data_IF_838151879150
#
_entry.id   IF_838151879150
#
_cell.length_a   1.000
_cell.length_b   1.000
_cell.length_c   1.000
_cell.angle_alpha   90.00
_cell.angle_beta   90.00
_cell.angle_gamma   90.00
#
_symmetry.space_group_name_H-M   'P 1'
#
loop_
_entity.id
_entity.type
_entity.pdbx_description
1 polymer ?
#
# COMPACT_ATOMS: atom_id res chain seq x y z
N UNK A 1 20.07 29.56 43.40
CA UNK A 1 20.51 28.57 42.47
C UNK A 1 19.17 28.77 41.23
N UNK A 2 19.66 29.22 39.77
CA UNK A 2 18.31 29.47 39.17
C UNK A 2 17.63 27.52 38.90
N UNK A 3 16.17 28.00 38.70
CA UNK A 3 15.53 27.11 38.29
C UNK A 3 15.70 26.78 36.95
N UNK A 4 15.78 25.86 36.36
CA UNK A 4 16.13 25.20 34.97
C UNK A 4 14.52 25.61 34.57
N UNK A 5 13.65 26.14 33.33
CA UNK A 5 12.90 26.42 32.84
C UNK A 5 12.31 25.48 31.36
N UNK A 6 11.46 25.02 31.50
CA UNK A 6 11.68 23.77 30.26
C UNK A 6 9.89 23.93 29.71
N UNK A 7 9.63 22.98 28.80
CA UNK A 7 8.10 23.36 28.28
C UNK A 7 8.57 22.10 27.37
N UNK A 8 7.37 21.00 28.05
CA UNK A 8 7.53 19.61 27.27
C UNK A 8 6.27 19.35 26.14
N UNK A 9 6.55 19.12 25.11
CA UNK A 9 5.97 18.84 23.94
C UNK A 9 5.56 17.67 23.29
N UNK A 10 4.53 17.04 22.57
CA UNK A 10 4.77 15.75 21.82
C UNK A 10 4.24 16.00 20.43
N UNK A 11 5.36 15.60 19.75
CA UNK A 11 5.24 15.90 18.29
C UNK A 11 4.71 14.73 17.59
N UNK A 12 4.13 14.51 16.54
CA UNK A 12 3.63 13.17 15.85
C UNK A 12 3.74 13.12 14.63
N UNK A 13 4.31 12.31 14.18
CA UNK A 13 4.44 12.00 12.52
C UNK A 13 3.91 10.69 11.98
N UNK A 14 3.26 10.92 10.59
CA UNK A 14 2.60 9.16 10.54
C UNK A 14 2.74 9.10 8.63
N UNK A 15 3.77 8.52 8.61
CA UNK A 15 3.82 8.00 7.11
C UNK A 15 3.07 7.03 6.69
N UNK A 16 2.33 7.17 5.44
CA UNK A 16 1.68 6.55 5.00
C UNK A 16 2.24 5.86 3.73
N UNK A 17 2.43 4.33 3.53
CA UNK A 17 3.10 3.85 2.34
C UNK A 17 2.40 4.25 1.29
N UNK A 18 3.11 4.65 -0.08
CA UNK A 18 2.08 4.48 -1.08
C UNK A 18 2.70 3.09 -1.90
N UNK A 19 1.56 2.69 -2.98
CA UNK A 19 1.60 1.67 -3.40
C UNK A 19 2.61 1.85 -4.84
N UNK A 20 3.71 0.93 -4.75
CA UNK A 20 4.88 1.19 -5.90
C UNK A 20 4.27 0.31 -7.17
N UNK A 21 3.55 -0.90 -6.71
CA UNK A 21 3.15 -1.39 -8.09
C UNK A 21 1.71 -2.45 -7.59
N UNK A 22 0.93 -2.53 -8.37
CA UNK A 22 -0.24 -3.42 -8.56
C UNK A 22 0.21 -4.64 -9.12
N UNK A 23 -0.42 -5.80 -8.67
CA UNK A 23 -0.05 -6.92 -9.45
C UNK A 23 -1.57 -7.71 -9.56
N UNK A 24 -1.86 -8.23 -10.80
CA UNK A 24 -3.07 -8.80 -11.15
C UNK A 24 -2.43 -10.54 -11.85
N UNK A 25 -3.01 -11.65 -11.04
CA UNK A 25 -2.79 -12.73 -11.57
C UNK A 25 -3.99 -13.27 -12.05
N UNK A 26 -3.38 -13.46 -13.54
CA UNK A 26 -4.58 -14.24 -13.93
C UNK A 26 -3.60 -15.76 -15.12
N UNK A 27 -5.26 -16.38 -14.88
CA UNK A 27 -5.12 -17.72 -15.13
C UNK A 27 -5.88 -17.90 -16.18
N UNK A 28 -5.43 -18.44 -17.29
CA UNK A 28 -5.69 -18.84 -18.30
C UNK A 28 -6.19 -20.21 -18.82
N UNK A 29 -7.81 -20.56 -18.66
CA UNK A 29 -8.27 -21.92 -19.07
C UNK A 29 -8.64 -22.54 -20.13
N UNK A 30 -7.74 -23.35 -20.86
CA UNK A 30 -8.22 -23.72 -22.30
C UNK A 30 -8.26 -25.74 -22.21
N UNK A 31 -9.64 -25.38 -22.49
CA UNK A 31 -10.07 -27.21 -22.24
C UNK A 31 -9.88 -27.48 -23.61
N UNK A 32 -9.73 -29.02 -23.58
CA UNK A 32 -9.75 -29.85 -24.52
C UNK A 32 -11.18 -30.05 -25.14
N UNK A 33 -11.08 -29.73 -26.52
CA UNK A 33 -12.41 -30.42 -27.31
C UNK A 33 -11.89 -31.60 -28.04
N UNK A 34 -13.10 -32.59 -28.33
CA UNK A 34 -12.58 -33.47 -28.59
C UNK A 34 -12.26 -33.64 -29.87
N UNK A 35 -10.93 -34.45 -30.42
CA UNK A 35 -10.46 -34.76 -31.49
C UNK A 35 -9.35 -33.54 -31.93
N UNK A 36 -9.17 -32.52 -31.00
CA UNK A 36 -8.09 -31.50 -31.43
C UNK A 36 -6.80 -31.87 -30.27
N UNK A 37 -6.01 -31.30 -30.97
CA UNK A 37 -4.45 -30.82 -30.29
C UNK A 37 -4.31 -29.69 -29.30
N UNK A 38 -4.79 -30.31 -28.09
CA UNK A 38 -5.20 -28.72 -26.85
C UNK A 38 -3.66 -28.00 -26.61
N UNK A 39 -2.40 -28.47 -27.03
CA UNK A 39 -1.69 -27.63 -27.02
C UNK A 39 -1.03 -26.51 -28.22
N UNK A 40 -1.32 -26.77 -29.13
CA UNK A 40 -1.44 -25.44 -29.88
C UNK A 40 -2.15 -24.12 -29.62
N UNK A 41 -3.28 -24.77 -29.44
CA UNK A 41 -4.49 -23.70 -29.40
C UNK A 41 -4.64 -22.91 -28.00
N UNK A 42 -3.86 -23.73 -26.77
CA UNK A 42 -3.28 -23.37 -25.65
C UNK A 42 -2.43 -22.23 -25.53
N UNK A 43 -1.47 -22.28 -27.01
CA UNK A 43 -0.30 -21.53 -27.12
C UNK A 43 -1.11 -20.07 -28.20
N UNK A 44 -1.67 -20.28 -28.67
CA UNK A 44 -2.16 -19.33 -29.65
C UNK A 44 -3.11 -18.38 -28.78
N UNK A 45 -3.98 -19.14 -28.22
CA UNK A 45 -5.29 -18.29 -26.92
C UNK A 45 -3.91 -17.27 -25.78
N UNK A 46 -2.92 -17.86 -25.33
CA UNK A 46 -2.13 -17.02 -24.18
C UNK A 46 -1.53 -16.04 -25.32
N UNK A 47 -0.97 -16.11 -26.12
CA UNK A 47 -0.01 -15.02 -27.44
C UNK A 47 -1.13 -14.11 -27.98
N UNK A 48 -2.86 -14.51 -27.98
CA UNK A 48 -3.50 -13.84 -28.47
C UNK A 48 -3.39 -12.99 -26.99
N UNK A 49 -3.53 -13.35 -25.59
CA UNK A 49 -4.35 -12.60 -24.56
C UNK A 49 -2.85 -11.11 -24.42
N UNK A 50 -1.29 -12.07 -24.63
CA UNK A 50 0.11 -11.15 -24.20
C UNK A 50 -0.27 -10.20 -25.37
N UNK A 51 -0.88 -10.25 -26.64
CA UNK A 51 -0.76 -9.38 -27.63
C UNK A 51 -2.20 -8.24 -27.38
N UNK A 52 -3.03 -8.57 -26.98
CA UNK A 52 -4.06 -8.15 -26.78
C UNK A 52 -3.67 -6.80 -25.52
N UNK A 53 -3.17 -7.27 -24.50
CA UNK A 53 -2.80 -7.00 -23.47
C UNK A 53 -1.89 -5.50 -23.62
N UNK A 54 -0.67 -6.02 -24.63
CA UNK A 54 0.38 -4.64 -25.36
C UNK A 54 -0.41 -4.09 -25.87
N UNK A 55 -1.74 -4.52 -27.08
CA UNK A 55 -2.35 -3.28 -27.67
C UNK A 55 -3.60 -2.25 -26.87
N UNK A 56 -3.84 -2.73 -25.42
CA UNK A 56 -4.22 -1.82 -24.45
C UNK A 56 -3.28 -0.86 -23.92
N UNK A 57 -1.82 -1.13 -24.39
CA UNK A 57 -0.78 -0.45 -23.49
C UNK A 57 0.05 -0.82 -22.36
N UNK A 58 -0.09 -2.01 -22.41
CA UNK A 58 0.63 -2.68 -21.04
C UNK A 58 2.09 -2.86 -21.87
N UNK A 59 2.92 -2.81 -21.24
CA UNK A 59 4.73 -3.40 -21.48
C UNK A 59 4.94 -4.60 -21.63
N UNK A 60 5.35 -5.41 -22.46
CA UNK A 60 5.84 -6.87 -22.63
C UNK A 60 6.69 -6.87 -21.47
N UNK A 61 7.48 -5.69 -20.44
CA UNK A 61 8.17 -5.74 -19.31
C UNK A 61 7.47 -6.01 -18.31
N UNK A 62 5.73 -5.50 -18.14
CA UNK A 62 4.73 -5.49 -17.16
C UNK A 62 4.09 -6.89 -17.13
N UNK A 63 4.26 -7.83 -18.11
CA UNK A 63 3.44 -8.99 -18.39
C UNK A 63 4.61 -10.24 -18.17
N UNK A 64 4.42 -10.79 -16.86
CA UNK A 64 5.53 -12.13 -16.76
C UNK A 64 4.84 -13.26 -16.77
N UNK A 65 5.14 -14.35 -17.25
CA UNK A 65 4.17 -15.77 -17.16
C UNK A 65 4.80 -16.51 -16.24
N UNK A 66 3.98 -16.71 -15.28
CA UNK A 66 4.45 -17.21 -13.64
C UNK A 66 4.41 -19.29 -14.20
N UNK A 67 5.43 -19.68 -14.52
CA UNK A 67 6.02 -20.43 -14.47
C UNK A 67 6.79 -20.92 -13.24
N UNK A 68 6.10 -21.91 -12.87
CA UNK A 68 7.21 -22.01 -11.58
C UNK A 68 8.33 -23.15 -11.49
N UNK A 69 10.18 -22.51 -11.86
CA UNK A 69 11.34 -23.22 -11.76
C UNK A 69 11.26 -24.49 -12.57
N UNK A 70 10.75 -25.09 -13.44
CA UNK A 70 10.68 -25.92 -14.32
C UNK A 70 9.98 -25.47 -15.18
N UNK A 71 11.07 -25.99 -16.59
CA UNK A 71 11.04 -25.75 -18.14
C UNK A 71 9.59 -25.64 -18.59
N UNK A 72 8.44 -25.24 -18.37
CA UNK A 72 7.32 -25.43 -18.54
C UNK A 72 6.09 -24.21 -17.61
N UNK A 73 5.86 -23.56 -18.56
CA UNK A 73 5.31 -22.29 -18.27
C UNK A 73 3.19 -22.63 -18.08
N UNK A 74 3.32 -23.95 -17.82
CA UNK A 74 1.83 -24.03 -18.10
C UNK A 74 2.20 -25.20 -17.38
N UNK A 75 0.51 -25.08 -16.53
CA UNK A 75 0.03 -26.99 -15.61
C UNK A 75 -0.75 -27.36 -16.57
N UNK A 76 -0.56 -28.91 -17.17
CA UNK A 76 -1.17 -29.52 -18.05
C UNK A 76 -2.02 -30.60 -16.91
N UNK A 77 -3.15 -30.61 -17.32
CA UNK A 77 -4.50 -31.91 -16.68
C UNK A 77 -4.96 -32.25 -17.38
N UNK A 78 -5.55 -33.41 -17.33
CA UNK A 78 -6.17 -34.77 -18.15
C UNK A 78 -6.66 -33.90 -19.67
N UNK A 79 -7.65 -32.79 -19.11
CA UNK A 79 -8.45 -32.16 -20.03
C UNK A 79 -8.33 -30.64 -20.04
N UNK A 80 -7.72 -30.19 -19.49
CA UNK A 80 -7.43 -28.42 -19.34
C UNK A 80 -5.39 -27.93 -19.30
N UNK A 81 -5.58 -27.16 -20.19
CA UNK A 81 -3.86 -26.84 -19.99
C UNK A 81 -4.30 -25.21 -19.43
N UNK A 82 -3.48 -25.27 -18.37
CA UNK A 82 -3.64 -23.49 -17.80
C UNK A 82 -2.14 -23.10 -17.27
N UNK A 83 -2.49 -21.77 -17.96
CA UNK A 83 -1.16 -20.74 -17.71
C UNK A 83 -1.69 -19.55 -16.69
N UNK A 84 -0.71 -19.44 -16.23
CA UNK A 84 -0.78 -17.87 -15.40
C UNK A 84 0.29 -16.68 -15.54
N UNK A 85 -0.29 -15.98 -15.51
CA UNK A 85 -0.13 -14.51 -16.13
C UNK A 85 0.46 -14.03 -14.86
N UNK A 86 1.52 -12.71 -14.97
CA UNK A 86 1.08 -12.02 -13.32
C UNK A 86 1.33 -10.47 -14.37
N UNK A 87 0.70 -9.83 -14.24
CA UNK A 87 0.73 -8.26 -14.70
C UNK A 87 0.95 -7.34 -13.53
N UNK A 88 1.83 -6.33 -13.83
CA UNK A 88 2.38 -5.27 -13.06
C UNK A 88 2.11 -3.62 -13.51
N UNK A 89 1.79 -3.23 -13.10
CA UNK A 89 0.78 -1.87 -13.26
C UNK A 89 1.35 -0.78 -11.70
N UNK A 90 1.53 0.51 -12.11
CA UNK A 90 1.85 1.78 -11.23
C UNK A 90 -0.37 1.77 -10.87
N UNK A 91 -1.04 1.69 -12.17
CA UNK A 91 -2.38 1.55 -11.90
C UNK A 91 -3.26 1.04 -11.58
N UNK A 92 -4.04 0.69 -10.59
CA UNK A 92 -5.27 -0.77 -10.53
C UNK A 92 -6.07 -0.46 -11.40
N UNK A 93 -6.75 0.67 -11.55
CA UNK A 93 -7.95 1.10 -12.72
C UNK A 93 -7.25 0.34 -14.13
N UNK A 94 -6.25 1.01 -14.60
CA UNK A 94 -6.00 0.15 -15.73
C UNK A 94 -5.79 -1.36 -16.08
N UNK A 95 -5.01 -1.95 -14.89
CA UNK A 95 -4.80 -3.35 -14.84
C UNK A 95 -6.11 -4.37 -14.65
N UNK A 96 -6.91 -3.62 -13.94
CA UNK A 96 -8.61 -4.26 -14.17
C UNK A 96 -9.58 -3.89 -15.85
N UNK A 97 -9.06 -2.75 -15.78
CA UNK A 97 -9.85 -2.57 -17.45
C UNK A 97 -9.26 -3.52 -18.19
N UNK A 98 -8.24 -3.43 -18.43
CA UNK A 98 -7.32 -4.69 -19.19
C UNK A 98 -7.89 -5.86 -19.25
N UNK A 99 -8.56 -6.42 -17.94
CA UNK A 99 -9.00 -7.49 -17.73
C UNK A 99 -10.38 -7.65 -19.01
N UNK A 100 -11.36 -6.61 -19.42
CA UNK A 100 -12.05 -7.05 -20.35
C UNK A 100 -11.35 -6.81 -21.89
N UNK A 101 -9.92 -6.77 -22.25
CA UNK A 101 -9.55 -7.92 -23.00
C UNK A 101 -9.34 -8.51 -23.47
N UNK A 102 -9.00 -9.01 -22.23
CA UNK A 102 -9.07 -10.90 -21.87
C UNK A 102 -10.40 -11.63 -21.93
N UNK A 103 -11.55 -10.60 -21.20
CA UNK A 103 -12.42 -11.34 -21.56
C UNK A 103 -13.03 -11.70 -23.12
N UNK A 104 -12.68 -10.56 -23.90
CA UNK A 104 -13.36 -10.30 -25.15
C UNK A 104 -12.64 -11.21 -25.84
N UNK A 105 -11.57 -11.48 -25.71
CA UNK A 105 -10.27 -12.87 -26.06
C UNK A 105 -10.59 -14.43 -26.03
N UNK A 106 -11.05 -14.40 -24.68
CA UNK A 106 -11.73 -15.37 -23.94
C UNK A 106 -13.01 -15.94 -25.12
N UNK A 107 -13.58 -15.11 -24.84
CA UNK A 107 -15.21 -15.25 -25.37
C UNK A 107 -15.27 -15.41 -27.28
N UNK A 108 -13.99 -14.70 -27.50
CA UNK A 108 -13.75 -14.86 -28.71
C UNK A 108 -13.04 -16.38 -29.14
N UNK A 109 -12.74 -16.88 -28.54
CA UNK A 109 -12.05 -18.03 -28.98
C UNK A 109 -12.03 -19.05 -27.97
N UNK A 110 -13.40 -19.42 -27.53
CA UNK A 110 -14.60 -20.28 -26.57
C UNK A 110 -13.93 -20.78 -25.24
N UNK A 111 -13.06 -19.79 -24.99
CA UNK A 111 -11.76 -20.44 -23.52
C UNK A 111 -12.26 -19.75 -22.48
N UNK A 112 -11.78 -20.20 -21.54
CA UNK A 112 -12.38 -19.24 -19.71
C UNK A 112 -11.07 -19.04 -19.11
N UNK A 113 -10.98 -17.80 -18.30
CA UNK A 113 -9.92 -17.35 -17.60
C UNK A 113 -10.96 -16.36 -16.56
N UNK A 114 -10.04 -16.55 -14.94
CA UNK A 114 -10.30 -15.86 -13.97
C UNK A 114 -8.71 -15.16 -13.40
N UNK A 115 -8.72 -13.85 -12.64
CA UNK A 115 -8.16 -13.47 -12.05
C UNK A 115 -7.84 -13.07 -10.90
N UNK A 116 -7.00 -12.93 -10.24
CA UNK A 116 -6.97 -12.37 -8.91
C UNK A 116 -6.25 -10.88 -8.43
N UNK A 117 -6.89 -10.35 -7.92
CA UNK A 117 -5.66 -8.84 -7.64
C UNK A 117 -5.03 -9.43 -6.55
N UNK A 118 -3.79 -9.68 -6.61
CA UNK A 118 -2.63 -9.57 -5.28
C UNK A 118 -2.18 -8.23 -4.99
N UNK A 119 -2.42 -7.94 -3.63
CA UNK A 119 -1.75 -7.12 -2.72
C UNK A 119 -0.92 -6.48 -3.22
N UNK A 120 -0.95 -4.87 -3.28
CA UNK A 120 -0.09 -4.45 -3.49
C UNK A 120 1.01 -4.19 -3.18
N UNK A 121 2.18 -4.22 -3.83
CA UNK A 121 3.85 -3.93 -3.29
C UNK A 121 3.79 -2.49 -3.05
N UNK A 122 4.28 -2.46 -1.49
CA UNK A 122 4.91 -1.26 -1.21
C UNK A 122 6.03 -0.52 -0.98
N UNK A 123 6.62 0.06 -1.85
CA UNK A 123 7.86 0.49 -1.88
C UNK A 123 8.07 1.44 -0.27
N UNK A 124 8.37 0.52 0.85
CA UNK A 124 8.82 1.40 1.68
C UNK A 124 10.12 2.59 1.33
N UNK A 125 10.26 3.65 1.69
CA UNK A 125 11.41 4.31 1.92
C UNK A 125 12.49 3.54 2.54
N UNK A 126 14.15 3.21 2.58
CA UNK A 126 14.88 2.65 2.98
C UNK A 126 15.05 3.50 4.82
N UNK A 127 14.64 4.57 4.47
CA UNK A 127 14.95 5.73 5.75
C UNK A 127 13.23 6.22 6.22
N UNK A 128 12.49 5.62 5.58
CA UNK A 128 10.89 5.65 6.36
C UNK A 128 10.74 6.56 7.22
N UNK A 129 11.56 5.43 8.79
CA UNK A 129 11.75 5.70 9.78
C UNK A 129 12.11 7.07 9.98
N UNK A 130 13.69 7.33 9.94
CA UNK A 130 14.36 8.01 9.90
C UNK A 130 13.46 10.01 9.75
N UNK A 131 12.83 9.72 8.39
CA UNK A 131 11.88 10.99 8.20
C UNK A 131 11.26 11.31 8.51
N UNK A 132 10.22 10.38 9.04
CA UNK A 132 8.85 10.52 10.11
C UNK A 132 9.11 10.70 11.17
N UNK A 133 10.70 9.81 11.84
CA UNK A 133 11.30 10.55 13.34
C UNK A 133 11.67 12.10 13.51
N UNK A 134 12.09 12.66 12.01
CA UNK A 134 12.67 14.20 11.89
C UNK A 134 11.31 14.63 12.00
N UNK A 135 10.33 14.30 11.18
CA UNK A 135 8.85 15.51 11.22
C UNK A 135 8.17 15.33 12.64
N UNK A 136 8.15 14.45 13.46
CA UNK A 136 7.82 14.39 14.75
C UNK A 136 7.96 15.09 15.37
N UNK A 137 9.86 15.17 15.78
CA UNK A 137 10.69 16.05 16.32
C UNK A 137 10.36 18.14 15.59
N UNK A 138 10.19 17.80 14.36
CA UNK A 138 10.13 19.25 13.99
C UNK A 138 8.70 19.63 14.25
N UNK A 139 7.32 18.98 13.89
CA UNK A 139 6.60 19.48 14.29
C UNK A 139 6.15 19.79 16.05
N UNK A 140 7.10 18.86 17.10
CA UNK A 140 6.85 19.25 18.35
C UNK A 140 7.95 20.63 18.81
N UNK A 141 8.88 20.54 17.84
CA UNK A 141 9.57 22.10 17.72
C UNK A 141 8.28 23.12 17.41
N UNK A 142 8.13 22.99 16.75
CA UNK A 142 6.68 24.32 16.59
C UNK A 142 5.61 24.28 17.23
N UNK A 143 5.32 23.19 17.87
CA UNK A 143 4.50 23.58 19.17
C UNK A 143 5.00 24.13 19.92
N UNK A 144 6.12 23.89 20.92
CA UNK A 144 7.05 24.75 21.71
C UNK A 144 7.25 25.93 21.42
N UNK A 145 7.74 26.31 20.35
CA UNK A 145 7.68 27.69 19.98
C UNK A 145 6.87 28.26 19.62
N UNK A 146 5.72 28.14 19.64
CA UNK A 146 4.21 28.69 19.66
C UNK A 146 4.18 29.30 21.37
N UNK A 147 4.23 28.04 21.79
CA UNK A 147 3.89 27.96 23.47
C UNK A 147 4.92 28.85 24.25
N UNK A 148 6.34 29.01 23.86
CA UNK A 148 7.54 30.14 24.51
C UNK A 148 7.47 31.44 23.89
N UNK A 149 6.70 31.43 22.61
CA UNK A 149 6.24 33.18 22.03
C UNK A 149 5.26 33.72 22.94
N UNK A 150 3.78 33.07 22.80
CA UNK A 150 3.11 32.94 23.67
C UNK A 150 3.48 33.45 25.67
N UNK A 151 3.95 33.38 25.97
CA UNK A 151 4.64 32.93 27.60
C UNK A 151 6.20 34.08 27.27
N UNK A 152 6.39 34.77 26.58
CA UNK A 152 7.23 35.49 26.10
C UNK A 152 8.83 34.83 26.49
N UNK A 153 8.90 33.97 25.88
CA UNK A 153 10.15 32.92 26.64
C UNK A 153 10.65 32.26 25.24
N UNK A 154 11.78 31.99 25.09
CA UNK A 154 12.73 31.61 23.97
C UNK A 154 13.00 30.17 24.02
N UNK A 155 13.08 29.69 23.33
CA UNK A 155 14.05 27.95 23.09
C UNK A 155 15.05 28.39 23.09
N UNK A 156 16.10 27.53 23.79
CA UNK A 156 17.42 27.66 24.00
C UNK A 156 18.12 26.28 23.59
N UNK A 157 17.29 25.15 23.88
CA UNK A 157 18.06 23.68 23.83
C UNK A 157 17.06 23.02 23.34
N UNK A 158 17.53 21.76 23.28
CA UNK A 158 16.53 20.18 23.69
C UNK A 158 17.23 19.70 24.38
N UNK A 159 16.45 19.01 25.84
CA UNK A 159 17.31 18.53 26.40
C UNK A 159 17.39 17.47 26.57
N UNK A 160 15.89 16.65 26.26
CA UNK A 160 15.87 14.91 25.71
C UNK A 160 14.53 15.16 24.40
N UNK A 161 14.51 13.70 24.05
CA UNK A 161 13.78 13.26 23.05
C UNK A 161 13.57 11.97 23.69
N UNK A 162 12.06 11.27 23.68
CA UNK A 162 11.79 10.25 24.31
C UNK A 162 10.67 9.75 23.07
N UNK A 163 10.83 8.68 22.29
CA UNK A 163 10.51 8.18 21.48
C UNK A 163 8.98 7.26 22.22
N UNK A 164 7.84 7.73 22.17
CA UNK A 164 6.98 6.79 23.00
C UNK A 164 6.53 5.53 22.23
N UNK A 165 6.77 4.54 22.90
CA UNK A 165 6.58 2.84 22.20
C UNK A 165 5.22 2.76 22.17
N UNK A 166 4.63 2.43 21.07
CA UNK A 166 3.13 1.73 20.89
C UNK A 166 3.47 0.60 21.51
N UNK A 167 2.01 1.38 22.98
CA UNK A 167 1.78 -0.15 24.09
C UNK A 167 0.84 -1.38 23.43
N UNK A 168 1.25 -2.28 23.24
CA UNK A 168 0.99 -3.67 22.37
C UNK A 168 0.15 -4.17 23.66
N UNK A 169 -1.05 -3.63 24.07
CA UNK A 169 -1.75 -4.50 25.28
C UNK A 169 -2.13 -5.55 24.24
N UNK A 170 -1.66 -7.04 24.72
CA UNK A 170 -2.50 -8.11 24.01
C UNK A 170 -4.20 -8.26 24.59
N UNK A 171 -4.96 -8.05 23.26
CA UNK A 171 -6.18 -7.82 23.30
C UNK A 171 -7.05 -8.90 23.69
N UNK A 172 -7.66 -9.00 24.74
CA UNK A 172 -8.72 -9.80 25.38
C UNK A 172 -10.02 -9.38 26.08
N UNK A 173 -10.42 -8.03 25.93
CA UNK A 173 -11.37 -7.17 26.19
C UNK A 173 -11.72 -6.45 25.05
N UNK A 174 -12.90 -6.72 24.65
CA UNK A 174 -13.53 -5.17 24.11
C UNK A 174 -13.99 -4.52 24.66
N UNK A 175 -13.10 -3.35 24.35
CA UNK A 175 -12.59 -2.27 24.77
C UNK A 175 -11.09 -1.38 23.87
N UNK A 176 -11.72 -0.71 22.50
CA UNK A 176 -10.99 0.03 22.37
C UNK A 176 -9.95 0.91 22.87
N UNK A 177 -8.46 0.58 22.60
CA UNK A 177 -7.48 1.25 23.52
C UNK A 177 -6.50 2.20 22.23
N UNK A 178 -7.08 3.02 21.64
CA UNK A 178 -6.74 4.24 21.95
C UNK A 178 -4.83 4.83 21.65
N UNK A 179 -5.12 4.80 20.05
CA UNK A 179 -4.26 5.91 19.39
C UNK A 179 -5.64 7.28 19.14
N UNK A 180 -5.85 8.18 20.27
CA UNK A 180 -7.05 8.83 19.61
C UNK A 180 -7.00 9.03 18.51
N UNK A 181 -8.07 8.81 17.82
CA UNK A 181 -8.53 9.83 16.36
C UNK A 181 -9.62 10.88 16.93
N UNK A 182 -9.26 11.77 17.77
CA UNK A 182 -9.40 12.21 19.03
C UNK A 182 -9.44 13.56 18.83
N UNK A 183 -7.90 14.03 18.21
CA UNK A 183 -7.45 15.28 18.63
C UNK A 183 -6.76 16.00 17.45
N UNK A 184 -7.43 16.92 16.30
CA UNK A 184 -6.66 17.42 15.86
C UNK A 184 -6.30 17.18 14.47
N UNK A 185 -7.41 17.53 13.49
CA UNK A 185 -7.64 17.29 11.85
C UNK A 185 -7.68 15.78 11.18
N UNK A 186 -8.66 15.05 11.81
CA UNK A 186 -9.58 14.01 11.21
C UNK A 186 -10.49 14.50 10.27
N UNK A 187 -10.48 15.61 9.79
CA UNK A 187 -11.64 16.11 8.99
C UNK A 187 -11.29 15.68 7.47
N UNK A 188 -9.69 15.40 7.04
CA UNK A 188 -9.87 15.16 5.84
C UNK A 188 -9.47 13.53 5.58
N UNK A 189 -9.90 13.06 6.66
CA UNK A 189 -10.11 11.32 6.42
C UNK A 189 -10.67 11.10 6.08
N UNK A 190 -11.98 12.08 5.40
CA UNK A 190 -13.03 10.74 4.69
C UNK A 190 -12.00 10.50 2.73
N UNK A 191 -11.43 9.66 3.09
CA UNK A 191 -10.48 9.17 2.43
C UNK A 191 -10.94 8.18 1.24
N UNK A 192 -12.49 8.86 0.37
CA UNK A 192 -13.49 8.04 -0.67
C UNK A 192 -14.12 6.50 -0.31
N UNK A 193 -14.89 6.72 0.15
CA UNK A 193 -16.12 5.69 -0.20
C UNK A 193 -16.03 5.67 -1.96
N UNK A 194 -14.94 5.24 -2.04
CA UNK A 194 -15.31 5.47 -3.83
C UNK A 194 -16.10 4.02 -4.37
N UNK A 195 -17.80 4.24 -4.67
CA UNK A 195 -18.27 3.49 -4.71
C UNK A 195 -17.92 2.66 -6.36
N UNK A 196 -17.47 1.56 -5.40
CA UNK A 196 -17.57 0.18 -6.34
C UNK A 196 -19.15 -0.19 -6.03
N UNK A 197 -20.19 0.18 -6.60
CA UNK A 197 -21.12 -0.78 -6.19
C UNK A 197 -21.24 -2.01 -7.59
N UNK A 198 -21.68 -2.99 -7.14
CA UNK A 198 -22.27 -4.51 -8.03
C UNK A 198 -20.80 -4.91 -8.99
N UNK A 199 -19.68 -5.03 -8.51
CA UNK A 199 -18.95 -6.37 -8.80
C UNK A 199 -18.91 -7.17 -7.63
N UNK A 200 -19.07 -7.93 -7.33
CA UNK A 200 -18.77 -9.15 -6.00
C UNK A 200 -17.02 -8.94 -5.62
N UNK A 201 -16.57 -7.71 -5.30
CA UNK A 201 -15.31 -7.62 -4.61
C UNK A 201 -15.34 -7.27 -3.16
N UNK A 202 -15.10 -8.95 -2.47
CA UNK A 202 -14.24 -8.66 -1.49
C UNK A 202 -13.45 -7.40 -0.80
N UNK A 203 -13.99 -6.98 -0.47
CA UNK A 203 -12.69 -5.59 -0.20
C UNK A 203 -11.21 -6.18 0.72
N UNK A 204 -10.15 -6.94 0.07
CA UNK A 204 -9.13 -7.13 1.03
C UNK A 204 -8.27 -5.78 1.02
N UNK A 205 -9.10 -4.60 1.85
CA UNK A 205 -8.21 -3.85 2.13
C UNK A 205 -6.88 -4.31 2.22
N UNK A 206 -5.91 -4.16 1.74
CA UNK A 206 -4.41 -4.56 1.62
C UNK A 206 -4.32 -3.77 3.16
N UNK A 207 -3.55 -4.37 4.19
CA UNK A 207 -3.71 -3.72 5.58
C UNK A 207 -2.39 -2.46 5.83
N UNK A 208 -2.54 -1.46 5.21
CA UNK A 208 -1.88 -0.17 5.03
C UNK A 208 -1.61 0.23 6.40
N UNK A 209 -0.75 -0.18 6.80
CA UNK A 209 -0.12 -0.54 8.42
C UNK A 209 0.32 1.02 7.96
N UNK A 210 0.20 1.88 8.87
CA UNK A 210 0.61 3.57 8.53
C UNK A 210 1.82 3.53 9.74
N UNK A 211 3.60 3.73 9.60
CA UNK A 211 3.89 3.77 10.30
C UNK A 211 3.73 5.25 11.15
N UNK A 212 3.43 5.25 12.29
CA UNK A 212 3.20 6.41 13.06
C UNK A 212 4.70 6.64 14.30
N UNK A 213 4.54 7.82 14.68
CA UNK A 213 5.67 7.80 15.22
C UNK A 213 5.53 9.27 16.13
N UNK A 214 5.55 8.99 17.48
CA UNK A 214 5.58 9.79 18.50
C UNK A 214 6.53 10.28 19.49
N UNK A 215 7.17 11.64 19.34
CA UNK A 215 8.50 12.15 20.21
C UNK A 215 7.61 13.25 21.18
N UNK A 216 7.97 12.77 22.69
CA UNK A 216 8.24 13.60 23.45
C UNK A 216 9.38 14.09 23.48
N UNK A 217 9.46 15.43 23.77
CA UNK A 217 10.60 16.34 23.64
C UNK A 217 10.48 17.48 24.21
N UNK A 218 11.76 17.84 25.60
CA UNK A 218 11.87 18.27 26.68
C UNK A 218 12.39 20.01 26.05
N UNK A 219 12.15 20.72 25.71
CA UNK A 219 13.15 22.20 25.82
C UNK A 219 13.24 22.98 26.55
N UNK A 220 14.19 23.44 26.61
CA UNK A 220 14.99 24.03 27.74
C UNK A 220 14.71 25.91 27.29
N UNK A 221 14.05 26.67 28.00
CA UNK A 221 13.76 27.83 27.79
C UNK A 221 14.05 29.00 28.48
N UNK A 222 14.29 30.08 28.14
CA UNK A 222 14.90 31.53 28.87
C UNK A 222 13.77 32.37 28.14
N UNK A 223 14.05 33.75 29.51
CA UNK A 223 13.44 34.60 29.14
C UNK A 223 13.65 35.44 27.85
N UNK A 224 13.05 36.28 26.70
CA UNK A 224 12.79 36.93 25.67
C UNK A 224 14.01 38.21 25.83
N UNK A 225 14.03 38.52 27.28
CA UNK A 225 14.54 39.83 27.78
C UNK A 225 15.16 39.43 29.06
N UNK A 226 16.24 39.81 29.33
CA UNK A 226 17.66 39.45 29.76
C UNK A 226 17.72 41.44 30.54
#
# INVERSE_FOLDING_TARGET
>A
MATLRYIDVVGSSRFIPEPDKFRVQVHLFCKKRWGQNNLDKSFQFRTAVIDGLIKEGLKRTQIEDAGGGNETYYLRKADQITYTLILHGKEQQKLVESMRTVDQISQQMGQEFSFKIISPTFRKPEDAYGITLREAIAKARLKAETIASEAELKIVNVIHVIEQQKKSSPSNSSNQEDWPSTWGDDEDLMLGKFAAADVGFTETSANLTPLVIRCEVRFEVAPLKE
#
